data_IF_740840230781
#
_entry.id   IF_740840230781
#
_cell.length_a   1.000
_cell.length_b   1.000
_cell.length_c   1.000
_cell.angle_alpha   90.00
_cell.angle_beta   90.00
_cell.angle_gamma   90.00
#
_symmetry.space_group_name_H-M   'P 1'
#
loop_
_entity.id
_entity.type
_entity.pdbx_description
1 polymer ?
#
# COMPACT_ATOMS: atom_id res chain seq x y z
N UNK A 1 -16.55 1.76 19.64
CA UNK A 1 -17.24 0.47 19.14
C UNK A 1 -16.13 0.29 18.59
N UNK A 2 -15.40 -0.89 19.17
CA UNK A 2 -13.92 -1.47 18.54
C UNK A 2 -14.77 -2.75 18.31
N UNK A 3 -14.84 -3.03 17.41
CA UNK A 3 -14.06 -4.82 17.01
C UNK A 3 -14.62 -4.92 15.14
N UNK A 4 -13.10 -5.15 14.59
CA UNK A 4 -12.78 -5.14 13.71
C UNK A 4 -11.47 -5.88 13.16
N UNK A 5 -10.62 -6.22 13.81
CA UNK A 5 -9.03 -6.73 14.13
C UNK A 5 -9.84 -8.29 12.88
N UNK A 6 -10.10 -7.74 11.50
CA UNK A 6 -9.82 -9.24 11.22
C UNK A 6 -8.65 -9.00 10.19
N UNK A 7 -7.53 -9.48 11.17
CA UNK A 7 -6.28 -9.31 10.69
C UNK A 7 -6.57 -10.29 9.27
N UNK A 8 -6.48 -9.31 8.23
CA UNK A 8 -6.26 -10.13 6.77
C UNK A 8 -4.94 -9.82 6.07
N UNK A 9 -4.04 -10.60 6.39
CA UNK A 9 -2.46 -10.93 5.44
C UNK A 9 -2.12 -9.95 5.29
N UNK A 10 -1.58 -9.39 5.56
CA UNK A 10 -0.33 -7.81 5.14
C UNK A 10 -0.54 -7.04 6.15
N UNK A 11 -0.37 -5.56 5.83
CA UNK A 11 -0.32 -4.29 7.05
C UNK A 11 -1.16 -3.69 7.38
N UNK A 12 -1.22 -3.16 8.17
CA UNK A 12 -1.99 -2.57 9.15
C UNK A 12 -3.11 -1.37 8.74
N UNK A 13 -1.95 -0.58 7.59
CA UNK A 13 -2.57 0.01 6.65
C UNK A 13 -3.24 0.00 5.17
N UNK A 14 -3.43 -1.32 4.82
CA UNK A 14 -4.37 -1.64 3.30
C UNK A 14 -5.29 -0.55 3.30
N UNK A 15 -5.73 -0.49 2.17
CA UNK A 15 -6.40 0.14 1.63
C UNK A 15 -7.27 -0.82 0.63
N UNK A 16 -9.20 -0.52 1.08
CA UNK A 16 -9.81 -1.05 -0.04
C UNK A 16 -9.67 -1.00 -0.97
N UNK A 17 -9.45 -1.98 -2.25
CA UNK A 17 -9.58 -1.65 -3.54
C UNK A 17 -10.94 -2.01 -4.50
N UNK A 18 -11.75 -1.17 -4.54
CA UNK A 18 -12.84 -1.59 -5.13
C UNK A 18 -12.51 -2.23 -6.48
N UNK A 19 -13.83 -3.22 -7.05
CA UNK A 19 -13.66 -3.94 -8.35
C UNK A 19 -13.84 -2.84 -9.69
N UNK A 20 -13.45 -3.60 -10.67
CA UNK A 20 -13.62 -2.48 -11.82
C UNK A 20 -13.66 -3.63 -13.20
N UNK A 21 -14.30 -3.36 -13.98
CA UNK A 21 -14.54 -4.43 -15.02
C UNK A 21 -13.74 -3.54 -16.38
N UNK A 22 -13.89 -2.69 -16.10
CA UNK A 22 -13.35 -1.34 -17.27
C UNK A 22 -11.80 -1.18 -17.46
N UNK A 23 -11.07 -1.33 -18.35
CA UNK A 23 -9.71 -0.97 -18.21
C UNK A 23 -9.50 0.09 -18.13
N UNK A 24 -10.09 1.71 -18.33
CA UNK A 24 -10.03 2.77 -18.01
C UNK A 24 -10.30 3.02 -16.40
N UNK A 25 -10.86 2.67 -15.41
CA UNK A 25 -10.72 2.43 -14.70
C UNK A 25 -9.31 1.97 -14.06
N UNK A 26 -9.08 0.43 -14.45
CA UNK A 26 -8.16 -0.21 -13.86
C UNK A 26 -7.08 0.38 -14.03
N UNK A 27 -6.81 0.69 -15.05
CA UNK A 27 -5.15 1.31 -15.67
C UNK A 27 -5.32 3.04 -14.44
N UNK A 28 -6.57 3.53 -14.53
CA UNK A 28 -6.33 4.96 -13.98
C UNK A 28 -5.52 4.80 -12.35
N UNK A 29 -4.26 6.38 -12.69
CA UNK A 29 -3.40 6.29 -11.59
C UNK A 29 -3.91 5.92 -9.78
N UNK A 30 -5.46 6.88 -9.56
CA UNK A 30 -5.64 5.85 -8.21
C UNK A 30 -5.64 4.61 -8.07
N UNK A 31 -6.57 3.69 -9.23
CA UNK A 31 -6.40 2.57 -8.91
C UNK A 31 -5.10 1.72 -8.96
N UNK A 32 -4.55 2.23 -9.50
CA UNK A 32 -2.68 1.45 -9.60
C UNK A 32 -2.17 1.65 -8.26
N UNK A 33 -2.26 2.78 -7.82
CA UNK A 33 -1.28 3.54 -6.44
C UNK A 33 -1.78 2.83 -5.75
N UNK A 34 -3.58 2.07 -5.21
CA UNK A 34 -3.63 1.15 -4.07
C UNK A 34 -3.20 -0.23 -4.36
N UNK A 35 -2.68 -0.90 -5.42
CA UNK A 35 -1.84 -2.20 -5.17
C UNK A 35 -0.59 -1.77 -4.89
N UNK A 36 0.07 -0.48 -5.33
CA UNK A 36 1.35 -0.60 -4.28
C UNK A 36 1.42 -0.15 -3.47
N UNK A 37 0.63 0.72 -2.64
CA UNK A 37 0.36 0.31 -1.54
C UNK A 37 0.18 -0.63 -0.52
N UNK A 38 -1.17 -1.23 -1.19
CA UNK A 38 -0.99 -2.41 -0.21
C UNK A 38 0.39 -3.59 -0.42
N UNK A 39 1.02 -3.50 -1.11
CA UNK A 39 2.14 -4.33 -1.72
C UNK A 39 3.60 -3.73 -0.72
N UNK A 40 3.77 -2.50 0.00
CA UNK A 40 4.51 -2.43 1.00
C UNK A 40 4.06 -3.23 2.30
N UNK A 41 5.29 -3.09 3.02
CA UNK A 41 5.51 -3.76 4.18
C UNK A 41 5.13 -3.18 5.23
N UNK A 42 4.85 -3.59 6.30
CA UNK A 42 4.64 -2.59 7.72
C UNK A 42 5.69 -1.91 8.36
N UNK A 43 6.70 -2.31 7.76
CA UNK A 43 7.99 -1.41 8.34
C UNK A 43 8.43 -0.25 7.48
N UNK A 44 7.78 0.16 6.45
CA UNK A 44 7.61 0.83 5.03
C UNK A 44 6.37 2.00 5.55
N UNK A 45 5.34 1.28 5.97
CA UNK A 45 3.68 1.99 5.76
C UNK A 45 3.81 2.57 7.15
N UNK A 46 4.52 2.38 8.52
CA UNK A 46 4.31 2.81 10.05
C UNK A 46 5.35 3.49 10.10
N UNK A 47 6.41 3.90 9.40
CA UNK A 47 7.53 4.72 9.29
C UNK A 47 6.28 5.90 10.30
N UNK A 48 7.95 6.38 11.32
CA UNK A 48 7.55 7.18 12.35
C UNK A 48 7.42 8.70 11.62
N UNK A 49 7.82 8.87 10.44
CA UNK A 49 8.40 10.44 9.86
C UNK A 49 8.00 9.90 8.32
N UNK A 50 7.69 10.98 7.28
CA UNK A 50 7.67 11.12 6.27
C UNK A 50 8.77 10.97 5.57
N UNK A 51 10.22 11.89 6.26
CA UNK A 51 11.54 11.55 5.99
C UNK A 51 12.07 9.68 5.60
N UNK A 52 11.65 9.49 6.85
CA UNK A 52 11.84 7.90 6.88
C UNK A 52 10.96 6.95 6.12
N UNK A 53 9.74 7.12 5.89
CA UNK A 53 8.66 6.64 4.37
C UNK A 53 9.82 7.19 3.67
N UNK A 54 9.99 8.04 3.04
CA UNK A 54 10.66 8.45 1.47
C UNK A 54 11.89 7.53 1.68
N UNK A 55 12.68 7.47 2.49
CA UNK A 55 14.16 6.78 2.77
C UNK A 55 13.92 5.56 2.51
N UNK A 56 12.89 4.83 3.00
CA UNK A 56 12.57 3.35 3.25
C UNK A 56 11.87 2.73 1.80
N UNK A 57 11.43 3.71 1.22
CA UNK A 57 10.43 3.52 -0.02
C UNK A 57 11.53 3.56 -1.50
N UNK A 58 12.19 4.65 -1.12
CA UNK A 58 13.93 4.13 -2.53
C UNK A 58 14.40 2.94 -2.18
N UNK A 59 15.07 2.91 -1.11
CA UNK A 59 15.60 1.43 -0.86
C UNK A 59 14.70 0.49 -1.24
N UNK A 60 13.89 -0.05 -1.04
CA UNK A 60 12.80 -0.55 -1.68
C UNK A 60 12.79 -0.87 -3.01
N UNK A 61 12.91 0.16 -3.87
CA UNK A 61 12.68 0.24 -4.82
C UNK A 61 14.08 -0.22 -5.85
N UNK A 62 15.05 -0.37 -5.18
CA UNK A 62 16.21 -0.26 -5.67
C UNK A 62 16.54 -1.43 -5.30
N UNK A 63 16.62 -2.32 -4.00
CA UNK A 63 17.02 -3.47 -3.65
C UNK A 63 16.42 -4.83 -4.41
N UNK A 64 15.68 -4.37 -5.50
CA UNK A 64 14.85 -5.56 -5.72
C UNK A 64 15.67 -6.21 -7.34
N UNK A 65 16.59 -5.45 -7.34
CA UNK A 65 17.44 -5.59 -8.34
C UNK A 65 17.93 -6.80 -8.59
#
# INVERSE_FOLDING_TARGET
MEQGDRQTRGHSKKIMKSQCHRNIKRFSFPHRTVDIWNGLSEEIVTAESVHKFKDKLDKCRYTTR
#
